data_IF_091859362774
#
_entry.id   IF_091859362774
#
_cell.length_a   1.000
_cell.length_b   1.000
_cell.length_c   1.000
_cell.angle_alpha   90.00
_cell.angle_beta   90.00
_cell.angle_gamma   90.00
#
_symmetry.space_group_name_H-M   'P 1'
#
loop_
_entity.id
_entity.type
_entity.pdbx_description
1 polymer ?
#
# COMPACT_ATOMS: atom_id res chain seq x y z
N UNK A 1 10.11 13.19 -47.19
CA UNK A 1 10.12 13.74 -45.96
C UNK A 1 8.66 12.77 -44.99
N UNK A 2 8.94 12.40 -44.05
CA UNK A 2 8.11 11.02 -43.14
C UNK A 2 7.83 12.01 -42.21
N UNK A 3 6.59 12.25 -41.71
CA UNK A 3 5.69 12.88 -40.72
C UNK A 3 6.05 11.95 -39.81
N UNK A 4 6.52 11.50 -38.55
CA UNK A 4 6.39 10.61 -37.60
C UNK A 4 4.97 10.95 -36.78
N UNK A 5 4.08 10.22 -37.30
CA UNK A 5 2.91 10.52 -36.26
C UNK A 5 3.54 9.68 -34.83
N UNK A 6 3.54 10.99 -33.81
CA UNK A 6 3.47 10.48 -32.56
C UNK A 6 2.33 10.32 -32.17
N UNK A 7 1.72 8.97 -31.92
CA UNK A 7 0.60 8.54 -31.30
C UNK A 7 0.90 8.97 -29.64
N UNK A 8 0.23 10.10 -29.48
CA UNK A 8 0.12 10.07 -27.49
C UNK A 8 -1.19 9.66 -27.37
N UNK A 9 -0.74 8.50 -26.41
CA UNK A 9 -1.51 7.40 -25.64
C UNK A 9 -1.75 8.06 -23.91
N UNK A 10 -1.19 9.38 -23.88
CA UNK A 10 -1.12 9.55 -22.66
C UNK A 10 -2.56 9.74 -22.16
N UNK A 11 -3.65 8.87 -21.89
CA UNK A 11 -4.51 9.04 -20.52
C UNK A 11 -4.36 9.97 -19.40
N UNK A 12 -3.62 11.20 -19.16
CA UNK A 12 -3.68 12.15 -18.48
C UNK A 12 -4.68 11.67 -16.88
N UNK A 13 -4.36 10.84 -16.03
CA UNK A 13 -4.93 10.79 -15.08
C UNK A 13 -4.81 12.56 -14.43
N UNK A 14 -5.84 12.88 -14.35
CA UNK A 14 -6.42 14.16 -14.09
C UNK A 14 -6.84 13.79 -12.67
N UNK A 15 -5.75 13.78 -11.58
CA UNK A 15 -6.32 13.73 -10.02
C UNK A 15 -6.58 15.08 -9.76
N UNK A 16 -8.11 15.06 -9.02
CA UNK A 16 -8.13 16.51 -8.57
C UNK A 16 -7.32 16.82 -8.27
N UNK A 17 -6.60 18.33 -8.02
CA UNK A 17 -5.53 19.51 -7.75
C UNK A 17 -4.84 19.34 -6.62
N UNK A 18 -5.74 18.62 -5.52
CA UNK A 18 -5.53 18.63 -4.11
C UNK A 18 -5.59 17.03 -3.12
N UNK A 19 -6.22 16.20 -4.58
CA UNK A 19 -6.15 14.82 -3.90
C UNK A 19 -4.75 14.15 -3.88
N UNK A 20 -4.24 13.57 -2.78
CA UNK A 20 -3.28 12.60 -2.36
C UNK A 20 -3.22 11.31 -2.83
N UNK A 21 -2.26 10.67 -3.49
CA UNK A 21 -2.83 9.56 -4.08
C UNK A 21 -2.85 8.49 -2.98
N UNK A 22 -1.99 8.22 -1.50
CA UNK A 22 -2.53 7.12 -0.67
C UNK A 22 -4.14 7.71 -0.58
N UNK A 23 -4.62 9.16 -0.30
CA UNK A 23 -6.36 9.38 -0.02
C UNK A 23 -6.86 8.76 -1.29
N UNK A 24 -6.37 9.12 -2.53
CA UNK A 24 -7.15 8.68 -3.42
C UNK A 24 -7.60 6.83 -3.70
N UNK A 25 -6.04 6.36 -3.11
CA UNK A 25 -6.06 5.04 -3.00
C UNK A 25 -6.86 4.10 -1.98
N UNK A 26 -6.98 5.02 -1.13
CA UNK A 26 -7.89 4.74 0.16
C UNK A 26 -9.72 4.56 -0.36
N UNK A 27 -9.87 5.69 -0.82
CA UNK A 27 -11.37 6.08 -1.54
C UNK A 27 -12.18 4.92 -2.86
N UNK A 28 -11.00 4.54 -3.16
CA UNK A 28 -11.04 3.42 -4.24
C UNK A 28 -11.42 1.93 -3.76
N UNK A 29 -10.52 1.66 -2.53
CA UNK A 29 -10.48 0.55 -1.16
C UNK A 29 -11.82 0.36 -1.43
N UNK A 30 -12.19 1.50 -0.23
CA UNK A 30 -13.41 1.85 0.58
C UNK A 30 -15.04 1.47 -0.65
N UNK A 31 -14.70 2.46 -2.00
CA UNK A 31 -15.63 2.04 -2.89
C UNK A 31 -15.74 0.42 -3.31
N UNK A 32 -14.75 -0.63 -3.77
CA UNK A 32 -14.50 -1.56 -3.89
C UNK A 32 -14.87 -2.26 -2.49
N UNK A 33 -14.87 -2.80 -1.68
CA UNK A 33 -15.42 -3.09 -0.44
C UNK A 33 -16.55 -3.22 -0.09
N UNK A 34 -17.56 -1.92 -0.44
CA UNK A 34 -18.96 -1.85 -0.58
C UNK A 34 -19.82 -2.94 -1.59
N UNK A 35 -18.88 -2.65 -2.98
CA UNK A 35 -19.33 -3.13 -3.91
C UNK A 35 -19.39 -4.77 -3.87
N UNK A 36 -18.09 -4.91 -3.51
CA UNK A 36 -17.79 -6.97 -2.91
C UNK A 36 -18.78 -7.31 -2.00
N UNK A 37 -19.63 -6.44 -1.02
CA UNK A 37 -20.20 -6.76 -0.24
C UNK A 37 -21.70 -6.62 -0.71
N UNK A 38 -22.33 -6.05 -1.79
CA UNK A 38 -23.16 -6.00 -2.17
C UNK A 38 -23.11 -6.99 -3.84
N UNK A 39 -22.27 -7.07 -4.29
CA UNK A 39 -22.42 -7.84 -5.42
C UNK A 39 -21.41 -8.84 -5.94
N UNK A 40 -20.75 -9.01 -4.58
CA UNK A 40 -19.94 -10.24 -4.79
C UNK A 40 -18.55 -9.58 -5.98
N UNK A 41 -17.35 -10.20 -5.72
CA UNK A 41 -16.31 -10.11 -6.56
C UNK A 41 -16.70 -9.93 -7.79
N UNK A 42 -15.77 -8.61 -8.23
CA UNK A 42 -15.46 -8.60 -9.95
C UNK A 42 -14.26 -8.33 -10.40
N UNK A 43 -13.73 -8.81 -11.44
CA UNK A 43 -12.82 -8.78 -11.91
C UNK A 43 -11.86 -6.68 -12.04
N UNK A 44 -13.35 -5.89 -12.69
CA UNK A 44 -13.11 -4.72 -13.05
C UNK A 44 -12.38 -4.08 -12.04
N UNK A 45 -13.70 -4.04 -10.66
CA UNK A 45 -13.48 -4.10 -9.70
C UNK A 45 -11.50 -3.64 -8.83
N UNK A 46 -11.49 -5.24 -9.35
CA UNK A 46 -9.86 -5.58 -9.11
C UNK A 46 -8.84 -4.99 -9.78
N UNK A 47 -8.94 -4.60 -11.18
CA UNK A 47 -8.06 -4.23 -11.84
C UNK A 47 -8.15 -2.95 -11.50
N UNK A 48 -9.43 -2.08 -11.02
CA UNK A 48 -9.44 -0.99 -10.89
C UNK A 48 -8.44 -0.49 -9.38
N UNK A 49 -8.80 -1.32 -8.27
CA UNK A 49 -8.17 -1.51 -7.09
C UNK A 49 -6.39 -1.34 -7.39
N UNK A 50 -5.82 -2.25 -7.94
CA UNK A 50 -4.75 -2.60 -8.69
C UNK A 50 -4.42 -1.42 -9.50
N UNK A 51 -4.59 -0.48 -9.75
CA UNK A 51 -4.03 0.43 -10.87
C UNK A 51 -4.02 1.74 -9.60
N UNK A 52 -4.56 1.69 -9.13
CA UNK A 52 -4.55 2.62 -7.48
C UNK A 52 -3.37 2.32 -6.70
N UNK A 53 -2.97 0.83 -6.27
CA UNK A 53 -2.45 0.50 -5.95
C UNK A 53 -1.08 0.67 -6.25
N UNK A 54 -0.45 0.37 -7.85
CA UNK A 54 0.25 0.27 -8.44
C UNK A 54 0.65 1.82 -8.48
N UNK A 55 -0.30 2.95 -8.82
CA UNK A 55 0.07 4.49 -8.39
C UNK A 55 0.78 4.61 -7.73
N UNK A 56 0.26 4.58 -6.54
CA UNK A 56 0.91 4.65 -5.10
C UNK A 56 2.51 3.81 -4.90
N UNK A 57 2.55 2.42 -5.34
CA UNK A 57 3.67 2.06 -4.95
C UNK A 57 4.77 2.76 -5.85
N UNK A 58 4.28 3.05 -7.04
CA UNK A 58 5.29 4.10 -7.68
C UNK A 58 6.18 4.95 -6.68
N UNK A 59 5.00 5.74 -6.54
CA UNK A 59 5.63 6.99 -5.43
C UNK A 59 6.70 6.70 -4.46
N UNK A 60 6.10 5.01 -3.54
CA UNK A 60 6.94 4.42 -2.65
C UNK A 60 8.50 4.63 -3.24
N UNK A 61 8.82 3.87 -4.82
CA UNK A 61 10.28 3.57 -4.66
C UNK A 61 11.21 4.70 -4.44
N UNK A 62 12.63 4.29 -4.55
CA UNK A 62 12.80 2.76 -4.22
C UNK A 62 12.59 2.44 -2.86
N UNK A 63 12.05 0.95 -2.58
CA UNK A 63 11.86 0.18 -1.35
C UNK A 63 13.18 -0.52 -0.97
N UNK A 64 13.24 -0.75 0.04
CA UNK A 64 14.65 -1.37 0.85
C UNK A 64 14.12 -2.92 0.24
N UNK A 65 14.17 -3.58 -0.52
CA UNK A 65 13.35 -4.90 -0.73
C UNK A 65 14.66 -6.30 -0.15
N UNK A 66 14.67 -7.08 0.22
CA UNK A 66 15.35 -8.53 1.06
C UNK A 66 14.82 -9.26 0.58
N UNK A 67 15.55 -10.35 0.05
CA UNK A 67 14.74 -11.46 -1.08
C UNK A 67 14.53 -12.37 0.02
N UNK A 68 13.40 -12.91 0.00
CA UNK A 68 12.59 -13.88 0.77
C UNK A 68 11.31 -12.98 1.86
N UNK A 69 11.59 -11.75 1.74
CA UNK A 69 10.78 -11.00 2.26
C UNK A 69 9.14 -10.92 2.06
N UNK A 70 8.99 -11.24 0.67
CA UNK A 70 7.76 -10.98 0.01
C UNK A 70 7.08 -12.69 0.13
N UNK A 71 8.00 -13.64 0.42
CA UNK A 71 7.45 -15.04 0.42
C UNK A 71 6.68 -15.33 2.05
N UNK A 72 7.07 -15.02 2.95
CA UNK A 72 7.07 -14.46 4.21
C UNK A 72 5.95 -13.83 4.30
N UNK A 73 5.93 -12.78 3.84
CA UNK A 73 4.51 -11.77 4.05
C UNK A 73 3.59 -12.30 3.34
N UNK A 74 3.36 -13.09 2.45
CA UNK A 74 2.54 -13.57 1.77
C UNK A 74 2.10 -14.72 2.63
N UNK A 75 2.82 -15.62 3.52
CA UNK A 75 2.71 -16.35 4.08
C UNK A 75 1.32 -15.89 5.15
N UNK A 76 1.60 -14.61 5.89
CA UNK A 76 1.14 -14.12 6.60
C UNK A 76 0.35 -13.53 6.36
N UNK A 77 -0.16 -12.59 5.65
CA UNK A 77 -1.96 -12.10 5.04
C UNK A 77 -2.56 -13.11 4.93
N UNK A 78 -3.58 -12.36 5.97
CA UNK A 78 -4.89 -13.58 5.76
C UNK A 78 -6.25 -12.87 4.65
N UNK A 79 -5.69 -11.37 4.70
CA UNK A 79 -7.58 -10.52 4.11
C UNK A 79 -6.57 -10.41 2.62
N UNK A 80 -7.93 -9.80 1.91
CA UNK A 80 -7.42 -8.95 0.89
C UNK A 80 -7.59 -7.43 1.03
N UNK A 81 -6.98 -6.97 0.12
CA UNK A 81 -7.18 -5.27 0.78
C UNK A 81 -8.54 -4.76 0.80
N UNK A 82 -9.45 -5.09 0.24
CA UNK A 82 -10.81 -4.53 0.91
C UNK A 82 -11.27 -4.96 2.27
N UNK A 83 -10.84 -6.07 2.58
CA UNK A 83 -11.16 -6.57 3.78
C UNK A 83 -10.94 -5.87 4.74
N UNK A 84 -9.95 -4.40 5.32
CA UNK A 84 -9.38 -3.45 5.86
C UNK A 84 -10.22 -2.73 6.99
N UNK A 85 -11.56 -2.43 6.14
CA UNK A 85 -12.64 -1.55 6.92
C UNK A 85 -13.37 -2.24 7.92
N UNK A 86 -13.54 -3.35 8.58
CA UNK A 86 -13.57 -3.48 9.85
C UNK A 86 -12.63 -2.77 11.28
N UNK A 87 -11.69 -2.46 10.55
CA UNK A 87 -10.40 -2.21 12.00
C UNK A 87 -9.98 -0.75 11.56
N UNK A 88 -10.23 -0.37 10.43
CA UNK A 88 -9.10 0.55 10.08
C UNK A 88 -10.45 1.27 8.83
N UNK A 89 -10.23 2.85 8.88
CA UNK A 89 -11.10 3.73 8.42
C UNK A 89 -10.76 4.38 7.30
N UNK A 90 -11.57 4.71 6.14
CA UNK A 90 -11.34 5.35 4.84
C UNK A 90 -10.16 6.39 5.12
N UNK A 91 -10.09 7.24 6.18
CA UNK A 91 -9.52 9.12 6.57
C UNK A 91 -8.35 8.29 6.98
N UNK A 92 -8.50 7.32 8.08
CA UNK A 92 -7.04 6.75 8.41
C UNK A 92 -6.48 5.89 7.29
N UNK A 93 -6.54 5.28 6.64
CA UNK A 93 -6.00 4.63 5.32
C UNK A 93 -5.17 5.41 4.49
N UNK A 94 -5.84 6.50 4.29
CA UNK A 94 -5.76 7.60 3.22
C UNK A 94 -4.63 8.47 3.87
N UNK A 95 -4.49 8.44 5.10
CA UNK A 95 -3.78 9.88 5.78
C UNK A 95 -2.41 8.99 6.16
N UNK A 96 -2.27 7.78 6.74
CA UNK A 96 -0.97 7.07 6.65
C UNK A 96 -0.69 6.47 5.40
N UNK A 97 -0.97 6.03 4.18
CA UNK A 97 -0.27 6.39 2.89
C UNK A 97 0.20 7.29 2.62
N UNK A 98 -0.34 8.44 2.57
CA UNK A 98 -0.04 9.89 2.85
C UNK A 98 1.36 10.31 3.34
N UNK A 99 1.06 10.20 4.39
CA UNK A 99 1.99 10.05 5.30
C UNK A 99 3.30 9.59 5.05
N UNK A 100 3.15 8.25 4.88
CA UNK A 100 4.42 7.34 4.14
C UNK A 100 4.98 7.93 2.73
N UNK A 101 4.61 8.47 1.98
CA UNK A 101 4.80 9.17 1.08
C UNK A 101 5.92 10.22 1.65
N UNK A 102 5.54 11.24 2.59
CA UNK A 102 6.31 12.16 2.75
C UNK A 102 7.45 11.87 3.33
N UNK A 103 7.29 10.70 4.93
CA UNK A 103 8.50 10.36 5.27
C UNK A 103 9.50 9.97 4.74
N UNK A 104 8.91 8.96 3.32
CA UNK A 104 10.08 7.87 2.68
C UNK A 104 10.78 9.38 1.71
N UNK A 105 9.98 10.55 1.46
CA UNK A 105 10.89 11.89 0.95
C UNK A 105 11.69 12.72 1.59
N UNK A 106 11.40 12.62 2.78
CA UNK A 106 12.31 13.42 4.16
C UNK A 106 13.47 12.55 4.44
N UNK A 107 13.53 11.18 4.37
CA UNK A 107 14.59 10.31 4.44
C UNK A 107 15.58 10.37 3.31
N UNK A 108 14.94 10.50 1.81
CA UNK A 108 15.55 10.41 0.84
C UNK A 108 16.46 12.15 0.50
N UNK A 109 15.58 13.33 1.57
CA UNK A 109 16.16 14.42 1.30
C UNK A 109 17.38 14.93 2.56
N UNK A 110 17.28 13.96 3.58
CA UNK A 110 18.43 13.78 4.63
C UNK A 110 17.70 14.94 5.74
N UNK A 111 16.04 15.40 5.43
CA UNK A 111 15.39 15.68 6.49
C UNK A 111 14.83 15.30 8.16
N UNK A 112 14.63 16.23 9.14
CA UNK A 112 13.90 15.51 10.28
C UNK A 112 12.29 14.93 10.07
N UNK A 113 12.57 14.13 10.73
CA UNK A 113 10.92 13.29 10.56
C UNK A 113 10.49 13.32 12.24
N UNK A 114 9.32 14.18 11.77
CA UNK A 114 8.23 14.76 12.57
C UNK A 114 7.47 13.51 12.77
N UNK A 115 6.81 13.15 14.09
CA UNK A 115 5.87 12.00 13.97
C UNK A 115 6.31 11.00 13.60
N UNK A 116 7.30 9.96 13.54
CA UNK A 116 7.62 8.74 13.03
C UNK A 116 6.87 8.06 14.00
N UNK A 117 6.54 7.82 15.28
CA UNK A 117 5.77 7.01 16.20
C UNK A 117 5.07 7.03 15.84
N UNK A 118 4.16 7.96 15.35
CA UNK A 118 2.55 7.79 15.38
C UNK A 118 2.21 7.12 13.96
N UNK A 119 2.93 7.44 12.78
CA UNK A 119 2.80 6.68 11.61
C UNK A 119 3.33 4.99 11.57
N UNK A 120 4.29 4.95 12.41
CA UNK A 120 4.67 3.63 12.76
C UNK A 120 3.43 2.41 13.42
N UNK A 121 2.97 3.27 14.68
CA UNK A 121 1.77 2.87 15.41
C UNK A 121 0.35 2.53 13.37
N UNK A 122 0.25 3.63 13.30
CA UNK A 122 -0.45 3.45 11.99
C UNK A 122 -0.10 2.14 11.01
N UNK A 123 0.91 2.36 10.21
CA UNK A 123 1.31 1.07 9.81
C UNK A 123 1.63 -0.03 10.33
N UNK A 124 1.56 -0.22 11.80
CA UNK A 124 1.38 -1.34 12.44
C UNK A 124 0.00 -1.90 12.64
N UNK A 125 -1.33 -0.91 12.90
CA UNK A 125 -2.15 -1.36 12.37
C UNK A 125 -3.14 -1.89 11.44
N UNK A 126 -2.84 -1.26 10.22
CA UNK A 126 -2.92 -1.82 8.94
C UNK A 126 -2.03 -3.07 8.28
N UNK A 127 -0.97 -3.34 8.60
CA UNK A 127 -0.41 -4.78 9.06
C UNK A 127 -1.22 -5.76 9.79
N UNK A 128 -1.70 -5.34 10.74
CA UNK A 128 -2.37 -6.06 11.12
C UNK A 128 -3.92 -6.90 11.32
N UNK A 129 -4.41 -5.60 10.67
CA UNK A 129 -5.43 -5.73 9.42
C UNK A 129 -5.59 -6.31 8.78
N UNK A 130 -4.91 -6.77 8.25
CA UNK A 130 -4.64 -7.77 6.70
C UNK A 130 -4.00 -8.74 7.54
N UNK A 131 -3.53 -8.98 8.67
CA UNK A 131 -3.39 -10.74 8.97
C UNK A 131 -1.47 -10.50 9.22
N UNK A 132 -0.65 -9.68 9.29
CA UNK A 132 0.83 -9.51 9.49
C UNK A 132 0.57 -8.88 10.56
N UNK A 133 1.18 -9.27 11.58
CA UNK A 133 2.01 -9.24 13.06
C UNK A 133 3.61 -8.79 12.62
N UNK A 134 3.88 -7.38 12.84
CA UNK A 134 5.18 -6.98 12.83
C UNK A 134 6.10 -7.88 13.43
N UNK A 135 5.99 -8.22 14.65
CA UNK A 135 6.89 -8.68 15.69
C UNK A 135 7.21 -10.27 14.56
N UNK A 136 6.84 -10.85 14.05
CA UNK A 136 7.52 -11.29 12.70
C UNK A 136 8.83 -10.97 12.16
N UNK A 137 8.57 -9.77 11.59
CA UNK A 137 9.58 -8.82 10.94
C UNK A 137 10.81 -8.00 12.73
N UNK A 138 10.85 -8.44 13.20
CA UNK A 138 12.00 -7.91 14.42
C UNK A 138 13.21 -8.25 13.89
N UNK A 139 13.86 -8.91 13.04
CA UNK A 139 14.99 -9.05 12.74
C UNK A 139 15.08 -8.36 11.58
N UNK A 140 14.17 -8.01 10.90
CA UNK A 140 13.89 -7.33 9.89
C UNK A 140 14.26 -5.50 9.94
N UNK A 141 13.44 -5.23 11.19
CA UNK A 141 13.58 -3.80 11.65
C UNK A 141 14.48 -3.93 12.14
N UNK A 142 15.06 -4.79 12.94
CA UNK A 142 16.37 -4.18 14.02
C UNK A 142 17.47 -3.76 13.06
N UNK A 143 17.92 -2.47 13.25
CA UNK A 143 19.03 -1.68 12.33
C UNK A 143 19.61 -0.69 13.64
N UNK A 144 20.76 -0.72 13.76
CA UNK A 144 21.35 0.74 14.19
C UNK A 144 21.07 1.79 13.82
N UNK A 145 20.42 1.87 12.37
CA UNK A 145 20.43 2.89 11.69
C UNK A 145 18.84 3.35 11.72
N UNK A 146 18.52 4.64 12.20
CA UNK A 146 17.41 4.92 12.22
C UNK A 146 16.41 5.18 10.83
N UNK A 147 17.03 5.55 9.82
CA UNK A 147 16.47 6.20 8.45
C UNK A 147 16.20 4.52 7.75
N UNK A 148 17.04 3.77 8.10
CA UNK A 148 16.90 2.22 8.07
C UNK A 148 15.79 1.55 8.10
N UNK A 149 15.96 1.74 9.44
CA UNK A 149 14.44 1.33 10.52
C UNK A 149 13.28 1.61 9.83
N UNK A 150 13.35 2.71 9.40
CA UNK A 150 11.69 3.53 8.82
C UNK A 150 11.84 2.91 7.40
N UNK A 151 12.87 3.24 6.61
CA UNK A 151 12.53 2.32 5.15
C UNK A 151 12.12 0.95 5.05
N UNK A 152 12.58 0.23 6.04
CA UNK A 152 12.44 -1.14 6.39
C UNK A 152 10.68 -1.15 6.85
N UNK A 153 10.54 -0.46 7.93
CA UNK A 153 8.76 -0.95 7.83
C UNK A 153 7.70 -0.17 6.47
N UNK A 154 8.57 1.39 5.65
CA UNK A 154 7.73 1.60 4.70
C UNK A 154 7.64 0.37 3.78
N UNK A 155 8.59 -0.32 3.47
CA UNK A 155 8.53 -1.46 2.73
C UNK A 155 8.09 -2.70 3.34
N UNK A 156 7.88 -3.19 4.44
CA UNK A 156 7.19 -3.88 4.77
C UNK A 156 5.27 -3.51 4.28
N UNK A 157 4.78 -2.04 4.70
CA UNK A 157 3.36 -1.86 3.91
C UNK A 157 3.25 -1.98 2.53
N UNK A 158 4.45 -1.44 1.87
CA UNK A 158 4.23 -1.63 0.62
C UNK A 158 4.23 -3.12 -0.22
N UNK A 159 4.95 -3.86 0.52
CA UNK A 159 5.09 -4.94 0.53
C UNK A 159 3.75 -5.66 0.53
N UNK A 160 3.02 -5.20 1.48
CA UNK A 160 2.01 -6.19 2.42
C UNK A 160 0.73 -5.47 1.60
N UNK A 161 0.72 -4.23 0.96
CA UNK A 161 -0.62 -3.65 0.05
C UNK A 161 -0.33 -3.98 -1.10
N UNK A 162 0.78 -4.61 -1.70
CA UNK A 162 1.15 -5.46 -2.99
C UNK A 162 0.57 -6.20 -2.98
N UNK A 163 0.51 -7.30 -2.28
CA UNK A 163 0.37 -8.80 -2.37
C UNK A 163 -1.08 -8.86 -1.78
N UNK A 164 -1.40 -8.01 -0.38
CA UNK A 164 -2.85 -7.82 -0.17
C UNK A 164 -3.91 -7.54 -1.14
N UNK A 165 -3.80 -6.98 -2.30
CA UNK A 165 -4.15 -6.47 -3.55
C UNK A 165 -4.41 -7.29 -4.03
N UNK A 166 -3.93 -8.90 -4.63
CA UNK A 166 -3.42 -9.34 -5.56
C UNK A 166 -4.22 -10.81 -5.35
N UNK A 167 -4.81 -10.59 -3.71
CA UNK A 167 -4.95 -12.11 -2.96
C UNK A 167 -6.68 -12.28 -3.24
N UNK A 168 -6.74 -13.15 -3.50
CA UNK A 168 -8.67 -13.70 -3.58
C UNK A 168 -8.80 -13.54 -2.38
N UNK A 169 -9.68 -13.72 -1.94
CA UNK A 169 -10.68 -14.18 -0.38
C UNK A 169 -11.04 -15.63 -0.22
N UNK A 170 -10.16 -15.42 0.99
CA UNK A 170 -9.79 -16.85 1.49
C UNK A 170 -11.64 -17.50 1.82
N UNK A 171 -12.24 -18.37 0.58
CA UNK A 171 -13.06 -18.79 1.30
C UNK A 171 -12.70 -20.38 1.58
N UNK A 172 -13.89 -21.14 2.75
CA UNK A 172 -13.06 -22.25 3.35
C UNK A 172 -13.22 -23.15 2.27
N UNK A 173 -14.15 -23.61 1.20
CA UNK A 173 -14.34 -24.22 0.31
C UNK A 173 -12.74 -24.32 -0.96
N UNK A 174 -11.72 -23.72 -0.34
CA UNK A 174 -10.70 -23.51 -0.98
C UNK A 174 -9.51 -24.88 -0.12
N UNK A 175 -10.11 -25.93 0.49
CA UNK A 175 -9.42 -26.37 1.04
C UNK A 175 -9.73 -27.77 0.58
#
# INVERSE_FOLDING_TARGET
MVEKLSIDTGVKQTFPQDMRVGSALSHIVAAASIVEELEGESEDVDLTVIKYVDAWINEMLPINYKPGLAEVLGSKIKKKLTGIFPEISENELGTTLDEAIEVKNSIEHGEIIYDYADLEVRIERVLRSLGVDINYFSNYLETNNFGEKVNNLLSLLVLTIGIATVRKKWTAELQ
#
